data_IF_192529546573
#
_entry.id   IF_192529546573
#
_cell.length_a   1.000
_cell.length_b   1.000
_cell.length_c   1.000
_cell.angle_alpha   90.00
_cell.angle_beta   90.00
_cell.angle_gamma   90.00
#
_symmetry.space_group_name_H-M   'P 1'
#
loop_
_entity.id
_entity.type
_entity.pdbx_description
1 polymer ?
#
# COMPACT_ATOMS: atom_id res chain seq x y z
N UNK A 1 -22.83 2.73 5.57
CA UNK A 1 -21.98 2.93 3.93
C UNK A 1 -21.06 3.72 4.64
N UNK A 2 -21.44 5.23 4.65
CA UNK A 2 -20.26 5.96 5.07
C UNK A 2 -19.33 6.17 5.59
N UNK A 3 -19.60 5.43 6.81
CA UNK A 3 -18.29 5.15 7.89
C UNK A 3 -17.48 4.57 7.16
N UNK A 4 -17.60 3.48 6.13
CA UNK A 4 -16.75 2.63 5.45
C UNK A 4 -15.84 3.19 4.22
N UNK A 5 -16.32 4.10 3.79
CA UNK A 5 -15.97 4.86 3.14
C UNK A 5 -15.04 5.54 3.79
N UNK A 6 -15.09 6.10 5.11
CA UNK A 6 -13.98 7.34 5.37
C UNK A 6 -13.09 6.46 5.92
N UNK A 7 -13.56 4.94 6.28
CA UNK A 7 -12.44 4.08 6.92
C UNK A 7 -11.36 4.13 5.84
N UNK A 8 -11.61 3.67 4.57
CA UNK A 8 -10.65 3.36 3.78
C UNK A 8 -10.17 4.23 2.99
N UNK A 9 -10.77 5.27 2.81
CA UNK A 9 -10.34 6.94 2.37
C UNK A 9 -9.25 7.30 3.41
N UNK A 10 -9.66 7.36 4.72
CA UNK A 10 -8.20 7.71 5.55
C UNK A 10 -7.10 6.18 5.59
N UNK A 11 -7.25 5.32 4.96
CA UNK A 11 -6.83 4.50 5.42
C UNK A 11 -5.48 4.27 4.22
N UNK A 12 -6.77 4.47 2.91
CA UNK A 12 -5.41 4.63 1.74
C UNK A 12 -4.91 6.09 1.74
N UNK A 13 -5.23 7.21 2.16
CA UNK A 13 -4.13 8.14 2.35
C UNK A 13 -3.36 7.85 3.13
N UNK A 14 -3.08 6.89 4.42
CA UNK A 14 -2.12 6.70 4.96
C UNK A 14 -0.87 6.07 4.51
N UNK A 15 -1.56 4.70 3.53
CA UNK A 15 -0.53 4.16 2.51
C UNK A 15 0.34 4.88 1.58
N UNK A 16 -0.12 6.16 0.96
CA UNK A 16 0.10 7.61 0.62
C UNK A 16 1.17 8.00 1.51
N UNK A 17 0.58 7.98 2.40
CA UNK A 17 1.57 9.28 3.07
C UNK A 17 2.90 8.55 3.54
N UNK A 18 2.54 7.11 4.10
CA UNK A 18 3.45 6.00 4.53
C UNK A 18 4.36 5.85 3.40
N UNK A 19 4.15 5.92 1.99
CA UNK A 19 4.73 5.93 1.14
C UNK A 19 5.95 7.27 0.38
N UNK A 20 5.34 8.15 1.00
CA UNK A 20 6.17 9.25 0.63
C UNK A 20 7.49 9.12 1.15
N UNK A 21 7.72 9.06 3.05
CA UNK A 21 9.38 8.94 3.23
C UNK A 21 9.91 7.82 2.23
N UNK A 22 9.65 6.89 2.32
CA UNK A 22 10.16 5.74 1.42
C UNK A 22 11.05 5.91 -0.02
N UNK A 23 10.15 6.46 -0.58
CA UNK A 23 10.07 7.21 -2.20
C UNK A 23 11.07 8.31 -2.05
N UNK A 24 11.64 8.91 -1.60
CA UNK A 24 12.22 10.19 -1.22
C UNK A 24 13.79 9.46 -0.32
N UNK A 25 13.88 8.14 0.20
CA UNK A 25 15.31 7.85 0.92
C UNK A 25 15.60 8.54 2.50
N UNK A 26 14.43 8.94 2.65
CA UNK A 26 14.40 9.89 3.77
C UNK A 26 14.73 8.88 5.48
N UNK A 27 14.46 7.73 5.05
CA UNK A 27 14.14 6.94 6.39
C UNK A 27 15.04 5.91 6.41
N UNK A 28 16.46 6.52 6.95
CA UNK A 28 17.36 4.80 7.49
C UNK A 28 16.70 3.64 7.78
N UNK A 29 17.77 2.31 7.48
CA UNK A 29 17.27 1.23 8.00
C UNK A 29 17.11 1.35 9.72
N UNK A 30 15.96 0.79 10.11
CA UNK A 30 15.29 0.70 11.22
C UNK A 30 13.96 -0.52 11.24
N UNK A 31 13.87 -1.24 12.48
CA UNK A 31 13.34 -2.07 12.88
C UNK A 31 11.48 -1.81 12.53
N UNK A 32 10.87 -0.66 12.70
CA UNK A 32 9.83 -0.05 12.73
C UNK A 32 9.21 0.36 11.38
N UNK A 33 9.69 0.90 10.57
CA UNK A 33 9.14 1.07 9.36
C UNK A 33 9.64 0.92 8.23
N UNK A 34 9.17 0.64 6.70
CA UNK A 34 9.61 -0.14 6.08
C UNK A 34 9.07 -1.72 5.33
N UNK A 35 9.98 -1.73 4.33
CA UNK A 35 10.04 -3.47 4.00
C UNK A 35 11.65 -3.93 4.86
N UNK A 36 11.18 -4.62 6.38
CA UNK A 36 11.98 -4.90 6.98
C UNK A 36 12.55 -6.53 6.73
N UNK A 37 13.20 -6.72 5.98
CA UNK A 37 14.15 -7.88 6.21
C UNK A 37 15.17 -8.43 7.09
N UNK A 38 15.73 -9.29 7.28
CA UNK A 38 17.36 -9.75 7.66
C UNK A 38 18.63 -8.39 6.58
N UNK A 39 18.27 -9.46 5.12
CA UNK A 39 18.58 -8.28 4.05
C UNK A 39 19.15 -6.89 3.86
N UNK A 40 17.67 -6.65 4.41
CA UNK A 40 17.67 -4.98 4.39
C UNK A 40 18.01 -4.25 5.28
N UNK A 41 18.03 -4.78 6.35
CA UNK A 41 18.63 -4.22 7.44
C UNK A 41 19.99 -4.03 7.49
N UNK A 42 20.48 -5.16 6.99
CA UNK A 42 21.99 -5.53 7.28
C UNK A 42 22.91 -4.55 6.01
N UNK A 43 22.31 -4.04 5.00
CA UNK A 43 22.72 -3.22 3.81
C UNK A 43 21.50 -2.03 3.67
N UNK A 44 22.28 -1.10 3.87
CA UNK A 44 22.26 0.40 3.73
C UNK A 44 20.98 1.17 1.99
N UNK A 45 22.45 0.54 1.18
CA UNK A 45 21.84 0.76 -0.53
C UNK A 45 20.60 -0.73 -0.93
N UNK A 46 20.46 -1.91 -0.22
CA UNK A 46 19.88 -2.52 -0.12
C UNK A 46 18.55 -2.24 0.41
N UNK A 47 18.37 -1.89 1.49
CA UNK A 47 16.92 -0.96 1.84
C UNK A 47 16.45 0.16 1.25
N UNK A 48 17.11 0.89 0.76
CA UNK A 48 16.44 2.16 -0.04
C UNK A 48 16.09 1.39 -1.10
N UNK A 49 16.88 0.41 -1.80
CA UNK A 49 16.33 -0.01 -3.35
C UNK A 49 14.79 -0.90 -2.85
N UNK A 50 15.02 -1.48 -2.13
CA UNK A 50 13.81 -2.59 -1.70
C UNK A 50 12.72 -1.33 -1.53
N UNK A 51 13.04 -0.80 -0.74
CA UNK A 51 12.14 0.12 -0.13
C UNK A 51 11.34 1.31 -0.88
N UNK A 52 12.01 1.49 -1.91
CA UNK A 52 11.30 2.82 -2.71
C UNK A 52 10.70 1.65 -4.04
N UNK A 53 11.01 0.73 -4.02
CA UNK A 53 10.33 -0.17 -4.80
C UNK A 53 8.92 -0.40 -3.71
N UNK A 54 9.11 -1.39 -3.01
CA UNK A 54 8.02 -1.27 -2.14
C UNK A 54 6.79 -0.18 -2.06
N UNK A 55 7.51 1.56 -1.79
CA UNK A 55 6.79 2.15 -1.79
C UNK A 55 5.92 2.64 -2.67
N UNK A 56 6.30 2.33 -4.07
CA UNK A 56 5.53 2.71 -5.27
C UNK A 56 4.45 1.75 -5.76
N UNK A 57 4.41 0.50 -5.27
CA UNK A 57 3.38 -0.12 -4.99
C UNK A 57 2.28 0.22 -3.72
N UNK A 58 2.75 0.55 -2.89
CA UNK A 58 2.19 0.96 -1.51
C UNK A 58 1.31 2.67 -1.69
N UNK A 59 2.19 3.67 -2.84
CA UNK A 59 1.54 4.70 -3.40
C UNK A 59 0.64 4.07 -4.36
N UNK A 60 0.74 3.49 -5.32
CA UNK A 60 -0.37 3.17 -6.15
C UNK A 60 -1.27 2.20 -5.29
N UNK A 61 -1.22 1.39 -4.24
CA UNK A 61 -2.50 1.11 -3.35
C UNK A 61 -3.40 1.61 -3.10
N UNK A 62 -2.66 2.58 -2.27
CA UNK A 62 -3.45 3.74 -1.25
C UNK A 62 -4.00 4.39 -2.27
N UNK A 63 -3.57 4.99 -3.47
CA UNK A 63 -4.70 5.62 -4.48
C UNK A 63 -5.82 5.23 -5.08
N UNK A 64 -5.33 4.19 -5.56
CA UNK A 64 -6.53 2.77 -5.80
C UNK A 64 -7.72 2.38 -5.09
N UNK A 65 -7.15 2.65 -3.85
CA UNK A 65 -8.04 2.47 -2.50
C UNK A 65 -9.00 3.42 -2.26
N UNK A 66 -8.35 4.83 -2.53
CA UNK A 66 -9.66 5.65 -2.11
C UNK A 66 -10.05 5.94 -3.47
N UNK A 67 -9.63 6.30 -4.57
CA UNK A 67 -10.61 6.03 -5.63
C UNK A 67 -11.34 4.98 -5.97
N UNK A 68 -11.01 3.51 -5.78
CA UNK A 68 -12.20 2.33 -5.71
C UNK A 68 -12.94 2.81 -4.92
N UNK A 69 -12.85 3.05 -3.12
CA UNK A 69 -13.72 3.59 -2.23
C UNK A 69 -15.02 4.91 -2.62
N UNK A 70 -14.31 5.66 -3.16
CA UNK A 70 -14.98 6.47 -3.66
C UNK A 70 -16.03 6.68 -4.71
N UNK A 71 -15.23 5.55 -5.89
CA UNK A 71 -16.34 5.55 -7.54
C UNK A 71 -17.07 4.43 -6.97
N UNK A 72 -16.97 3.40 -6.06
CA UNK A 72 -18.13 2.27 -6.02
C UNK A 72 -18.83 3.05 -4.88
N UNK A 73 -18.97 4.06 -3.56
CA UNK A 73 -19.88 4.88 -3.33
C UNK A 73 -20.89 5.76 -3.99
N UNK A 74 -19.96 6.41 -4.78
CA UNK A 74 -20.74 7.92 -5.78
C UNK A 74 -21.32 7.18 -6.99
N UNK A 75 -20.98 5.93 -7.37
CA UNK A 75 -21.73 5.90 -8.66
C UNK A 75 -22.39 4.40 -8.97
N UNK A 76 -22.52 3.96 -7.68
CA UNK A 76 -22.85 2.53 -6.73
C UNK A 76 -23.92 2.66 -5.55
N UNK A 77 -25.12 4.27 -5.68
CA UNK A 77 -25.26 4.33 -4.48
C UNK A 77 -26.58 3.56 -3.86
N UNK A 78 -27.31 2.37 -4.63
CA UNK A 78 -27.67 1.21 -4.49
C UNK A 78 -26.89 -0.44 -3.72
N UNK A 79 -25.81 0.25 -3.82
CA UNK A 79 -24.94 -0.97 -3.34
C UNK A 79 -24.90 -1.55 -1.93
N UNK A 80 -25.42 -2.70 -1.80
CA UNK A 80 -25.62 -3.05 -0.41
C UNK A 80 -24.37 -3.03 0.15
N UNK A 81 -24.24 -2.97 1.83
CA UNK A 81 -23.29 -2.13 2.85
C UNK A 81 -22.34 -3.74 2.68
N UNK A 82 -22.29 -5.09 3.21
CA UNK A 82 -21.65 -6.21 2.43
C UNK A 82 -21.23 -5.93 1.24
N UNK A 83 -21.88 -6.15 -0.01
CA UNK A 83 -21.28 -6.38 -0.86
C UNK A 83 -20.45 -4.98 -1.24
N UNK A 84 -20.23 -3.67 -0.95
CA UNK A 84 -19.52 -2.76 -0.65
C UNK A 84 -18.14 -2.96 -0.16
N UNK A 85 -18.49 -3.51 1.59
CA UNK A 85 -17.09 -4.11 1.90
C UNK A 85 -16.25 -4.79 1.12
N UNK A 86 -16.90 -6.04 0.64
CA UNK A 86 -16.12 -6.85 0.24
C UNK A 86 -15.42 -6.32 -0.87
N UNK A 87 -16.23 -5.51 -2.02
CA UNK A 87 -15.47 -4.57 -3.04
C UNK A 87 -14.33 -4.18 -2.47
N UNK A 88 -14.45 -2.97 -1.65
CA UNK A 88 -13.13 -2.12 -1.40
C UNK A 88 -12.36 -2.99 -0.75
N UNK A 89 -12.61 -4.11 -0.03
CA UNK A 89 -11.33 -5.07 0.68
C UNK A 89 -10.76 -5.55 -0.44
N UNK A 90 -11.24 -6.05 -1.61
CA UNK A 90 -10.83 -6.83 -3.03
C UNK A 90 -10.18 -5.72 -3.85
N UNK A 91 -10.49 -4.59 -3.95
CA UNK A 91 -9.82 -3.35 -4.22
C UNK A 91 -8.39 -2.90 -3.38
N UNK A 92 -8.62 -2.96 -2.46
CA UNK A 92 -7.28 -2.79 -1.17
C UNK A 92 -6.50 -4.15 -1.48
N UNK A 93 -6.96 -5.25 -1.42
CA UNK A 93 -6.09 -6.57 -0.80
C UNK A 93 -5.24 -6.77 -2.47
N UNK A 94 -6.04 -6.61 -3.51
CA UNK A 94 -5.54 -7.33 -5.10
C UNK A 94 -4.15 -6.75 -5.38
N UNK A 95 -3.58 -5.21 -5.38
CA UNK A 95 -2.73 -4.42 -5.34
C UNK A 95 -1.83 -4.87 -3.86
N UNK A 96 -2.21 -4.36 -2.54
CA UNK A 96 -1.32 -4.74 -1.56
C UNK A 96 -0.88 -6.67 -1.84
N UNK A 97 -1.83 -7.40 -1.92
CA UNK A 97 -1.23 -8.42 -2.25
C UNK A 97 0.51 -8.66 -3.07
N UNK A 98 -0.13 -7.68 -4.66
CA UNK A 98 0.58 -7.43 -5.77
C UNK A 98 1.84 -7.28 -5.22
N UNK A 99 1.84 -5.77 -4.14
CA UNK A 99 2.94 -5.02 -4.23
C UNK A 99 3.72 -5.89 -2.69
N UNK A 100 3.42 -6.75 -1.88
CA UNK A 100 4.27 -7.60 -1.28
C UNK A 100 4.75 -8.92 -1.76
N UNK A 101 4.56 -9.15 -2.83
CA UNK A 101 4.69 -10.48 -3.43
C UNK A 101 5.45 -9.99 -4.36
N UNK A 102 5.34 -8.56 -5.40
CA UNK A 102 6.40 -8.11 -5.78
C UNK A 102 7.78 -7.41 -5.31
N UNK A 103 7.58 -7.46 -4.09
CA UNK A 103 8.73 -6.50 -3.42
C UNK A 103 9.97 -7.87 -2.62
N UNK A 104 8.98 -8.71 -2.50
CA UNK A 104 9.78 -9.88 -2.41
C UNK A 104 10.41 -10.79 -3.37
N UNK A 105 9.91 -10.61 -4.57
CA UNK A 105 10.11 -10.86 -5.90
C UNK A 105 11.64 -9.87 -6.32
N UNK A 106 11.67 -8.66 -6.16
CA UNK A 106 12.51 -8.03 -6.27
C UNK A 106 13.78 -8.11 -5.75
N UNK A 107 13.58 -8.18 -4.39
CA UNK A 107 14.63 -8.30 -3.32
C UNK A 107 15.34 -9.48 -3.75
N UNK A 108 14.81 -10.35 -4.16
CA UNK A 108 15.41 -11.78 -4.76
C UNK A 108 16.30 -11.24 -6.10
N UNK A 109 15.77 -10.50 -6.50
CA UNK A 109 16.83 -10.60 -7.97
C UNK A 109 18.19 -9.17 -7.46
N UNK A 110 17.98 -8.49 -6.14
CA UNK A 110 19.14 -8.05 -5.87
C UNK A 110 19.58 -8.27 -4.74
N UNK A 111 20.08 -9.51 -4.82
CA UNK A 111 20.56 -10.76 -4.07
C UNK A 111 21.41 -11.35 -5.23
#
# INVERSE_FOLDING_TARGET
MTRLLIMYVVFGLLLVALSIPMLLDKVPPNPWYGFRVPSTLSDEKLWYKANRYIARGLLATGIITVVGALALYLLMPGLPVDTYAWLVLAVFGAPMIVTVVAGFRYLRRLK
#
